data_IF_721337192246
#
_entry.id   IF_721337192246
#
_cell.length_a   1.000
_cell.length_b   1.000
_cell.length_c   1.000
_cell.angle_alpha   90.00
_cell.angle_beta   90.00
_cell.angle_gamma   90.00
#
_symmetry.space_group_name_H-M   'P 1'
#
loop_
_entity.id
_entity.type
_entity.pdbx_description
1 polymer ?
#
# COMPACT_ATOMS: atom_id res chain seq x y z
N UNK A 1 -39.16 -21.00 24.63
CA UNK A 1 -38.26 -19.47 24.39
C UNK A 1 -36.86 -19.53 24.79
N UNK A 2 -36.57 -19.62 23.44
CA UNK A 2 -34.26 -20.27 23.48
C UNK A 2 -34.01 -18.86 22.78
N UNK A 3 -33.01 -18.28 23.37
CA UNK A 3 -32.60 -17.27 23.29
C UNK A 3 -31.40 -17.25 22.20
N UNK A 4 -31.18 -16.87 21.23
CA UNK A 4 -30.49 -17.04 20.07
C UNK A 4 -29.36 -16.71 20.47
N UNK A 5 -28.31 -17.45 20.87
CA UNK A 5 -26.85 -17.16 20.81
C UNK A 5 -25.88 -16.23 20.12
N UNK A 6 -26.04 -14.87 20.81
CA UNK A 6 -25.01 -14.01 20.01
C UNK A 6 -23.55 -15.25 19.24
N UNK A 7 -23.70 -14.62 18.11
CA UNK A 7 -22.52 -15.19 16.98
C UNK A 7 -21.05 -14.40 17.53
N UNK A 8 -20.28 -14.75 18.14
CA UNK A 8 -18.52 -14.23 17.93
C UNK A 8 -18.20 -13.12 17.26
N UNK A 9 -19.00 -11.75 17.65
CA UNK A 9 -18.25 -11.18 17.36
C UNK A 9 -16.80 -11.04 16.53
N UNK A 10 -16.33 -10.55 15.16
CA UNK A 10 -15.18 -11.73 14.45
C UNK A 10 -14.03 -10.95 15.30
N UNK A 11 -13.26 -12.01 15.85
CA UNK A 11 -12.02 -11.16 16.62
C UNK A 11 -10.44 -11.24 16.12
N UNK A 12 -11.22 -10.77 14.67
CA UNK A 12 -9.82 -10.82 13.51
C UNK A 12 -9.90 -9.30 12.50
N UNK A 13 -11.92 -8.68 13.27
CA UNK A 13 -11.69 -7.27 13.20
C UNK A 13 -10.53 -5.85 13.04
N UNK A 14 -9.78 -6.44 14.60
CA UNK A 14 -8.82 -5.47 14.66
C UNK A 14 -7.28 -5.82 14.05
N UNK A 15 -7.36 -7.53 13.86
CA UNK A 15 -5.97 -7.41 12.82
C UNK A 15 -6.13 -7.11 11.34
N UNK A 16 -7.15 -6.90 10.70
CA UNK A 16 -7.23 -6.53 9.60
C UNK A 16 -7.11 -5.18 9.70
N UNK A 17 -8.12 -4.39 10.38
CA UNK A 17 -7.61 -2.86 10.32
C UNK A 17 -6.24 -2.30 10.93
N UNK A 18 -5.42 -3.20 11.48
CA UNK A 18 -3.81 -2.52 12.27
C UNK A 18 -3.13 -2.80 10.78
N UNK A 19 -3.25 -4.05 10.13
CA UNK A 19 -2.89 -4.66 8.85
C UNK A 19 -2.97 -3.48 7.40
N UNK A 20 -4.34 -2.73 7.71
CA UNK A 20 -4.81 -1.94 6.71
C UNK A 20 -4.59 -0.37 6.56
N UNK A 21 -3.85 -0.52 8.35
CA UNK A 21 -3.23 1.36 8.31
C UNK A 21 -1.76 1.28 8.26
N UNK A 22 -1.13 0.07 8.47
CA UNK A 22 0.03 -0.60 7.61
C UNK A 22 0.22 0.11 6.46
N UNK A 23 -0.73 -0.53 6.11
CA UNK A 23 -0.51 -0.41 4.30
C UNK A 23 -0.86 0.62 3.86
N UNK A 24 -1.64 1.65 4.59
CA UNK A 24 -1.68 2.60 3.91
C UNK A 24 -0.73 3.67 4.08
N UNK A 25 0.00 4.09 5.65
CA UNK A 25 1.05 4.23 5.84
C UNK A 25 2.11 4.01 4.87
N UNK A 26 2.64 2.54 4.88
CA UNK A 26 3.56 2.60 3.76
C UNK A 26 3.37 2.71 2.32
N UNK A 27 2.16 3.34 1.64
CA UNK A 27 1.51 3.68 0.24
C UNK A 27 2.49 5.25 0.35
N UNK A 28 2.04 5.99 1.71
CA UNK A 28 2.50 7.27 1.66
C UNK A 28 3.92 7.55 1.66
N UNK A 29 4.25 6.67 2.39
CA UNK A 29 6.17 6.78 2.28
C UNK A 29 6.50 6.33 0.70
N UNK A 30 5.76 6.06 0.32
CA UNK A 30 6.06 5.21 -0.94
C UNK A 30 5.76 6.00 -2.06
N UNK A 31 4.66 6.93 -1.82
CA UNK A 31 4.37 8.40 -2.42
C UNK A 31 5.66 9.13 -2.46
N UNK A 32 6.01 9.42 -1.32
CA UNK A 32 7.29 10.44 -0.76
C UNK A 32 8.40 10.29 -1.36
N UNK A 33 9.29 8.63 -1.75
CA UNK A 33 10.06 8.21 -2.32
C UNK A 33 10.08 8.34 -3.69
N UNK A 34 8.87 8.30 -4.87
CA UNK A 34 9.03 8.24 -5.85
C UNK A 34 8.58 9.93 -6.17
N UNK A 35 8.39 11.00 -5.55
CA UNK A 35 8.55 11.93 -5.54
C UNK A 35 10.32 12.29 -5.22
N UNK A 36 10.82 11.92 -4.10
CA UNK A 36 12.04 12.00 -4.54
C UNK A 36 13.12 11.50 -5.26
N UNK A 37 12.70 10.53 -6.18
CA UNK A 37 13.53 9.82 -6.76
C UNK A 37 13.53 10.57 -8.39
N UNK A 38 11.96 11.44 -8.91
CA UNK A 38 11.40 12.08 -9.49
C UNK A 38 12.59 13.20 -9.87
N UNK A 39 12.52 13.79 -8.41
CA UNK A 39 13.39 15.43 -7.96
C UNK A 39 14.54 14.94 -9.01
N UNK A 40 15.20 14.00 -7.92
CA UNK A 40 16.60 13.09 -8.30
C UNK A 40 17.25 13.31 -9.85
N UNK A 41 16.30 12.07 -10.47
CA UNK A 41 16.23 12.35 -11.67
C UNK A 41 16.49 13.63 -12.51
N UNK A 42 15.44 14.63 -11.81
CA UNK A 42 15.82 16.19 -12.86
C UNK A 42 17.39 16.89 -12.32
N UNK A 43 17.60 16.51 -11.07
CA UNK A 43 18.93 17.22 -10.89
C UNK A 43 19.75 16.45 -11.26
N UNK A 44 20.37 15.46 -11.68
CA UNK A 44 21.08 14.66 -11.94
C UNK A 44 21.54 14.61 -13.68
N UNK A 45 22.75 14.76 -14.26
CA UNK A 45 23.14 15.01 -15.65
C UNK A 45 23.66 13.46 -15.62
N UNK A 46 23.99 12.69 -14.95
CA UNK A 46 25.00 11.50 -14.70
C UNK A 46 23.77 10.41 -15.85
N UNK A 47 24.43 10.01 -16.75
CA UNK A 47 23.34 9.18 -17.89
C UNK A 47 22.87 7.77 -16.75
N UNK A 48 24.04 7.26 -16.13
CA UNK A 48 23.57 5.81 -15.31
C UNK A 48 23.18 6.30 -14.17
N UNK A 49 22.86 7.04 -13.85
CA UNK A 49 22.78 7.28 -12.63
C UNK A 49 20.72 7.68 -13.03
N UNK A 50 20.59 8.59 -14.46
CA UNK A 50 19.63 9.05 -15.01
C UNK A 50 18.62 7.17 -14.81
N UNK A 51 19.47 6.63 -15.79
CA UNK A 51 18.83 5.10 -16.07
C UNK A 51 18.14 3.76 -15.12
N UNK A 52 19.56 3.53 -13.72
CA UNK A 52 18.76 3.64 -12.44
C UNK A 52 18.22 3.83 -11.90
N UNK A 53 17.92 5.29 -11.78
CA UNK A 53 16.72 5.66 -11.25
C UNK A 53 15.48 5.68 -12.22
N UNK A 54 15.67 5.50 -13.39
CA UNK A 54 14.41 5.21 -14.50
C UNK A 54 13.90 3.72 -13.71
N UNK A 55 14.85 2.40 -13.81
CA UNK A 55 14.31 1.21 -13.29
C UNK A 55 13.99 1.42 -11.83
N UNK A 56 14.73 2.08 -10.86
CA UNK A 56 13.71 2.07 -9.66
C UNK A 56 12.72 2.39 -10.14
N UNK A 57 12.28 3.64 -10.40
CA UNK A 57 10.52 4.28 -10.40
C UNK A 57 10.01 3.14 -10.96
N UNK A 58 10.62 2.81 -11.83
CA UNK A 58 9.42 1.47 -12.30
C UNK A 58 8.60 0.68 -11.19
N UNK A 59 10.20 -0.22 -10.32
CA UNK A 59 9.46 -1.16 -9.72
C UNK A 59 8.69 -0.28 -8.39
N UNK A 60 9.22 1.35 -8.11
CA UNK A 60 8.39 1.44 -7.46
C UNK A 60 6.85 2.10 -7.67
N UNK A 61 6.51 2.64 -9.12
CA UNK A 61 5.07 2.47 -9.47
C UNK A 61 4.51 1.13 -9.58
N UNK A 62 4.76 -0.15 -9.98
CA UNK A 62 4.63 -1.26 -9.68
C UNK A 62 4.02 -1.79 -8.47
N UNK A 63 4.73 -1.48 -7.27
CA UNK A 63 4.75 -1.82 -5.72
C UNK A 63 3.41 -0.63 -5.38
N UNK A 64 3.01 0.70 -5.81
CA UNK A 64 2.14 1.47 -5.53
C UNK A 64 0.80 0.94 -5.95
N UNK A 65 0.86 0.50 -7.14
CA UNK A 65 -0.14 -0.27 -8.24
C UNK A 65 -0.67 -1.21 -7.62
N UNK A 66 -0.24 -2.14 -6.72
CA UNK A 66 0.05 -3.18 -6.01
C UNK A 66 -0.93 -3.28 -4.49
N UNK A 67 -0.68 -1.87 -3.63
CA UNK A 67 -1.27 -0.80 -2.91
C UNK A 67 -2.59 -0.94 -3.25
N UNK A 68 -3.15 -0.02 -4.47
CA UNK A 68 -3.85 0.35 -4.65
C UNK A 68 -4.69 -0.44 -4.90
N UNK A 69 -4.77 -1.80 -5.53
CA UNK A 69 -4.90 -2.98 -5.71
C UNK A 69 -6.01 -3.61 -4.24
N UNK A 70 -5.28 -3.50 -3.67
CA UNK A 70 -5.66 -3.29 -2.06
C UNK A 70 -6.56 -2.59 -1.55
N UNK A 71 -6.44 -1.26 -1.72
CA UNK A 71 -7.08 -0.60 -1.43
C UNK A 71 -8.75 0.06 -2.00
N UNK A 72 -8.59 -1.04 -3.45
CA UNK A 72 -9.92 -1.10 -3.82
C UNK A 72 -10.87 -2.69 -3.58
N UNK A 73 -10.57 -3.18 -2.82
CA UNK A 73 -11.04 -4.48 -1.76
C UNK A 73 -12.00 -4.03 -0.64
N UNK A 74 -13.53 -3.55 -0.90
CA UNK A 74 -14.15 -3.70 0.31
C UNK A 74 -13.69 -4.78 0.99
N UNK A 75 -13.99 -4.01 2.42
CA UNK A 75 -13.35 -5.03 3.78
C UNK A 75 -14.55 -6.05 3.81
N UNK A 76 -15.99 -6.46 3.28
CA UNK A 76 -17.14 -6.95 2.44
C UNK A 76 -16.58 -8.45 2.19
N UNK A 77 -15.50 -8.27 1.17
CA UNK A 77 -15.08 -9.33 0.16
C UNK A 77 -13.39 -9.93 0.93
N UNK A 78 -13.36 -9.79 2.37
CA UNK A 78 -12.02 -10.66 2.79
C UNK A 78 -12.80 -11.03 3.79
N UNK A 79 -14.27 -11.36 3.93
CA UNK A 79 -14.81 -12.04 5.25
C UNK A 79 -14.19 -11.62 6.72
N UNK A 80 -14.60 -10.41 6.81
CA UNK A 80 -14.30 -9.87 8.26
C UNK A 80 -15.65 -9.15 8.65
#
# INVERSE_FOLDING_TARGET
MTTPAAAPANANAPVASDVLAAAALHLEVLEEFIAVVRRKMTETTDAFARDSLSDLLVSLTEQRDGYQAFAVIPAEAIGV
#
